data_IF_050661882303
#
_entry.id   IF_050661882303
#
_cell.length_a   1.000
_cell.length_b   1.000
_cell.length_c   1.000
_cell.angle_alpha   90.00
_cell.angle_beta   90.00
_cell.angle_gamma   90.00
#
_symmetry.space_group_name_H-M   'P 1'
#
loop_
_entity.id
_entity.type
_entity.pdbx_description
1 polymer ?
#
# COMPACT_ATOMS: atom_id res chain seq x y z
N UNK A 1 -22.56 -4.03 -7.66
CA UNK A 1 -22.16 -2.67 -6.89
C UNK A 1 -21.06 -2.34 -7.30
N UNK A 2 -21.64 -1.24 -7.99
CA UNK A 2 -20.17 0.03 -8.91
C UNK A 2 -19.21 -0.39 -8.23
N UNK A 3 -17.85 -0.54 -8.71
CA UNK A 3 -16.42 -0.70 -7.97
C UNK A 3 -16.11 0.87 -7.44
N UNK A 4 -16.40 1.78 -6.82
CA UNK A 4 -16.03 3.44 -6.42
C UNK A 4 -14.54 3.04 -6.69
N UNK A 5 -14.12 3.32 -7.57
CA UNK A 5 -12.77 4.21 -7.60
C UNK A 5 -12.66 5.40 -6.82
N UNK A 6 -11.44 5.58 -5.64
CA UNK A 6 -11.39 6.63 -4.73
C UNK A 6 -10.46 7.52 -5.82
N UNK A 7 -10.67 8.28 -5.40
CA UNK A 7 -10.29 9.88 -6.02
C UNK A 7 -8.99 10.84 -5.25
N UNK A 8 -8.11 9.68 -5.34
CA UNK A 8 -6.84 10.47 -4.64
C UNK A 8 -5.75 9.83 -6.28
N UNK A 9 -5.22 11.09 -6.28
CA UNK A 9 -4.38 11.44 -6.97
C UNK A 9 -2.85 10.27 -6.68
N UNK A 10 -1.67 9.93 -7.51
CA UNK A 10 -0.65 8.89 -7.22
C UNK A 10 0.20 9.97 -7.99
N UNK A 11 1.34 10.42 -7.14
CA UNK A 11 2.70 11.02 -7.57
C UNK A 11 3.64 9.88 -7.86
N UNK A 12 4.32 9.41 -9.37
CA UNK A 12 5.36 8.43 -9.23
C UNK A 12 5.88 9.47 -9.87
N UNK A 13 7.70 9.43 -8.90
CA UNK A 13 8.69 10.03 -9.83
C UNK A 13 9.62 9.33 -9.74
N UNK A 14 10.37 8.96 -9.89
CA UNK A 14 12.01 7.75 -10.22
C UNK A 14 13.22 9.29 -9.62
N UNK A 15 14.05 8.64 -8.86
CA UNK A 15 15.09 9.02 -8.61
C UNK A 15 15.79 10.06 -9.41
N UNK A 16 16.68 10.96 -9.34
CA UNK A 16 17.48 11.58 -9.85
C UNK A 16 18.81 10.93 -10.89
N UNK A 17 18.93 9.84 -10.33
CA UNK A 17 19.91 9.03 -10.42
C UNK A 17 19.81 8.63 -11.71
N UNK A 18 18.44 8.42 -12.50
CA UNK A 18 17.84 7.76 -13.56
C UNK A 18 16.74 9.04 -14.33
N UNK A 19 17.22 10.51 -14.00
CA UNK A 19 16.64 11.13 -14.42
C UNK A 19 14.98 11.89 -14.00
N UNK A 20 14.38 11.12 -12.53
CA UNK A 20 13.39 12.19 -11.86
C UNK A 20 13.63 12.94 -11.33
N UNK A 21 12.81 13.44 -10.57
CA UNK A 21 12.84 14.95 -9.37
C UNK A 21 12.72 14.22 -7.89
N UNK A 22 12.38 13.13 -7.69
CA UNK A 22 11.84 12.89 -6.35
C UNK A 22 11.19 13.37 -5.56
N UNK A 23 9.56 13.86 -6.23
CA UNK A 23 8.72 14.57 -5.78
C UNK A 23 7.78 13.38 -5.34
N UNK A 24 7.77 11.79 -5.47
CA UNK A 24 7.12 10.77 -5.45
C UNK A 24 7.78 9.75 -5.06
N UNK A 25 6.70 8.74 -4.65
CA UNK A 25 7.03 7.53 -4.67
C UNK A 25 7.93 6.89 -6.17
N UNK A 26 8.59 5.36 -6.67
CA UNK A 26 8.75 4.96 -7.24
C UNK A 26 7.48 4.65 -7.90
N UNK A 27 7.61 3.77 -8.79
CA UNK A 27 6.59 2.37 -9.30
C UNK A 27 6.51 1.19 -8.34
N UNK A 28 7.98 0.93 -8.04
CA UNK A 28 7.93 0.30 -7.15
C UNK A 28 7.94 -0.07 -5.99
N UNK A 29 8.10 1.40 -5.42
CA UNK A 29 7.86 1.49 -3.84
C UNK A 29 6.01 1.27 -3.93
N UNK A 30 4.99 1.65 -4.81
CA UNK A 30 3.90 1.90 -4.58
C UNK A 30 3.43 0.25 -5.09
N UNK A 31 4.34 -0.53 -5.87
CA UNK A 31 3.69 -1.90 -5.42
C UNK A 31 4.31 -2.42 -4.66
N UNK A 32 5.25 -2.28 -3.63
CA UNK A 32 5.52 -2.99 -2.43
C UNK A 32 4.43 -2.35 -1.05
N UNK A 33 4.26 -1.16 -1.41
CA UNK A 33 3.04 -0.76 -0.53
C UNK A 33 2.15 -1.27 -0.70
N UNK A 34 1.75 -1.64 -2.15
CA UNK A 34 0.23 -2.48 -2.23
C UNK A 34 0.43 -3.35 -1.52
N UNK A 35 0.88 -4.58 -1.56
CA UNK A 35 1.30 -5.81 -1.13
C UNK A 35 1.26 -5.80 0.32
N UNK A 36 1.66 -4.86 1.48
CA UNK A 36 2.05 -4.71 2.89
C UNK A 36 0.19 -4.43 3.16
N UNK A 37 0.09 -3.17 2.12
CA UNK A 37 -1.68 -3.07 2.09
C UNK A 37 -2.75 -3.91 2.44
N UNK A 38 -2.46 -4.89 1.23
CA UNK A 38 -3.35 -6.34 0.70
C UNK A 38 -3.40 -7.40 2.30
N UNK A 39 -2.09 -7.07 2.89
CA UNK A 39 -1.78 -8.55 3.83
C UNK A 39 -2.83 -7.52 4.77
N UNK A 40 -2.49 -6.67 5.20
CA UNK A 40 -3.17 -5.94 6.29
C UNK A 40 -4.32 -6.21 6.19
N UNK A 41 -5.28 -5.48 5.30
CA UNK A 41 -6.52 -5.48 4.82
C UNK A 41 -7.06 -6.98 4.84
N UNK A 42 -6.28 -8.10 4.85
CA UNK A 42 -6.85 -9.61 4.75
C UNK A 42 -6.68 -10.05 6.24
N UNK A 43 -5.77 -9.40 7.16
CA UNK A 43 -5.73 -9.69 8.44
C UNK A 43 -7.03 -9.07 9.25
N UNK A 44 -7.02 -8.01 8.86
CA UNK A 44 -8.56 -7.28 9.86
C UNK A 44 -9.56 -8.18 9.00
N UNK A 45 -9.70 -8.29 7.97
CA UNK A 45 -11.26 -9.12 7.93
C UNK A 45 -10.87 -10.79 8.27
N UNK A 46 -10.03 -11.25 8.67
CA UNK A 46 -9.93 -12.97 9.19
C UNK A 46 -10.33 -12.64 10.62
N UNK A 47 -9.93 -11.48 11.45
CA UNK A 47 -9.78 -11.28 12.65
C UNK A 47 -11.30 -10.60 13.28
N UNK A 48 -11.87 -9.83 12.05
CA UNK A 48 -13.62 -9.87 12.24
C UNK A 48 -14.19 -10.79 12.00
N UNK A 49 -13.94 -11.45 10.83
CA UNK A 49 -14.70 -13.27 10.81
C UNK A 49 -14.39 -14.33 12.09
N UNK A 50 -13.40 -13.76 12.78
CA UNK A 50 -13.36 -14.49 13.56
C UNK A 50 -13.73 -14.38 15.49
N UNK A 51 -14.50 -12.96 15.15
CA UNK A 51 -14.80 -12.36 16.34
C UNK A 51 -13.88 -11.57 17.26
N UNK A 52 -12.78 -11.30 16.84
CA UNK A 52 -11.21 -10.96 17.59
C UNK A 52 -11.40 -9.31 16.88
N UNK A 53 -11.30 -8.59 17.77
CA UNK A 53 -10.19 -7.20 17.81
C UNK A 53 -9.15 -6.52 17.44
N UNK A 54 -8.50 -6.30 16.89
CA UNK A 54 -7.21 -5.41 16.54
C UNK A 54 -7.21 -3.90 17.01
N UNK A 55 -6.55 -4.40 18.12
CA UNK A 55 -5.89 -2.60 18.58
C UNK A 55 -4.96 -2.10 17.49
N UNK A 56 -3.69 -2.46 17.04
CA UNK A 56 -3.39 -2.19 15.80
C UNK A 56 -2.53 -3.26 14.91
N UNK A 57 -2.52 -2.94 13.77
CA UNK A 57 -1.39 -3.66 13.21
C UNK A 57 -0.55 -2.63 11.88
N UNK A 58 0.71 -3.42 12.23
CA UNK A 58 1.38 -2.71 10.98
C UNK A 58 2.48 -3.54 10.29
N UNK A 59 2.82 -3.63 9.29
CA UNK A 59 3.23 -4.33 8.25
C UNK A 59 4.41 -3.88 7.45
N UNK A 60 5.90 -4.33 7.48
CA UNK A 60 6.73 -3.93 7.27
C UNK A 60 7.08 -4.29 5.65
N UNK A 61 7.11 -3.98 4.44
CA UNK A 61 7.20 -4.79 3.12
C UNK A 61 8.91 -4.11 2.28
N UNK A 62 9.97 -4.94 2.32
CA UNK A 62 10.76 -4.29 1.20
C UNK A 62 11.01 -5.34 0.09
N UNK A 63 11.51 -4.73 -0.94
CA UNK A 63 11.76 -5.41 -2.24
C UNK A 63 12.93 -4.65 -3.37
N UNK A 64 13.74 -5.61 -3.74
CA UNK A 64 14.92 -5.11 -4.54
C UNK A 64 14.68 -5.31 -6.17
#
# INVERSE_FOLDING_TARGET
MPRQKSEASVIQDQPESIGGTRQGLTPTDYFIASLGFCENVIFDRNASLAGLSLDSLETTATGS
#
